data_IF_683776058333
#
_entry.id   IF_683776058333
#
_cell.length_a   1.000
_cell.length_b   1.000
_cell.length_c   1.000
_cell.angle_alpha   90.00
_cell.angle_beta   90.00
_cell.angle_gamma   90.00
#
_symmetry.space_group_name_H-M   'P 1'
#
loop_
_entity.id
_entity.type
_entity.pdbx_description
1 polymer ?
#
# COMPACT_ATOMS: atom_id res chain seq x y z
N UNK A 1 -2.60 2.03 -11.35
CA UNK A 1 -2.82 1.69 -9.72
C UNK A 1 -3.21 -0.02 -9.79
N UNK A 2 -2.19 -0.70 -8.88
CA UNK A 2 -2.63 -2.21 -8.76
C UNK A 2 -2.56 -2.42 -7.34
N UNK A 3 -3.92 -2.99 -6.83
CA UNK A 3 -4.23 -3.16 -5.75
C UNK A 3 -4.77 -4.52 -5.50
N UNK A 4 -4.39 -5.23 -4.17
CA UNK A 4 -4.94 -6.44 -3.71
C UNK A 4 -5.36 -6.95 -2.75
N UNK A 5 -6.05 -7.86 -1.82
CA UNK A 5 -6.03 -8.27 -0.81
C UNK A 5 -5.60 -9.88 -0.88
N UNK A 6 -4.32 -10.37 -0.26
CA UNK A 6 -3.58 -11.79 -0.57
C UNK A 6 -3.82 -12.03 1.19
N UNK A 7 -3.65 -13.97 1.49
CA UNK A 7 -3.90 -14.52 2.39
C UNK A 7 -2.30 -14.83 2.69
N UNK A 8 -2.22 -15.04 4.00
CA UNK A 8 -0.88 -16.17 4.07
C UNK A 8 0.02 -15.49 3.91
N UNK A 9 0.34 -14.73 3.58
CA UNK A 9 1.73 -13.95 2.89
C UNK A 9 2.27 -13.37 4.01
N UNK A 10 3.86 -13.49 4.96
CA UNK A 10 4.42 -12.57 5.61
C UNK A 10 4.99 -11.56 5.33
N UNK A 11 5.59 -10.56 6.40
CA UNK A 11 5.92 -9.21 5.66
C UNK A 11 7.21 -9.31 4.72
N UNK A 12 7.40 -10.26 4.70
CA UNK A 12 8.99 -10.53 3.67
C UNK A 12 8.78 -10.12 2.30
N UNK A 13 7.89 -11.47 2.30
CA UNK A 13 6.88 -12.01 0.81
C UNK A 13 6.21 -11.32 0.23
N UNK A 14 5.23 -10.47 1.06
CA UNK A 14 4.72 -8.56 0.37
C UNK A 14 5.53 -8.03 -0.14
N UNK A 15 6.90 -7.75 0.94
CA UNK A 15 7.78 -6.40 0.19
C UNK A 15 8.50 -6.81 -0.89
N UNK A 16 8.81 -8.21 -0.82
CA UNK A 16 9.41 -8.90 -2.48
C UNK A 16 8.38 -8.92 -3.31
N UNK A 17 7.09 -9.06 -3.39
CA UNK A 17 6.48 -8.65 -4.34
C UNK A 17 5.83 -7.34 -4.90
N UNK A 18 6.07 -6.22 -3.97
CA UNK A 18 6.01 -4.51 -4.12
C UNK A 18 7.00 -4.66 -4.49
N UNK A 19 8.40 -5.01 -4.66
CA UNK A 19 9.66 -4.87 -5.29
C UNK A 19 9.41 -5.01 -7.26
N UNK A 20 9.09 -6.48 -7.15
CA UNK A 20 9.06 -7.26 -8.63
C UNK A 20 8.44 -6.11 -9.03
N UNK A 21 7.02 -5.50 -8.44
CA UNK A 21 6.14 -4.72 -9.03
C UNK A 21 6.90 -3.84 -9.78
N UNK A 22 7.27 -2.98 -8.91
CA UNK A 22 7.91 -1.60 -8.66
C UNK A 22 9.15 -1.75 -9.55
N UNK A 23 9.72 -2.59 -10.07
CA UNK A 23 11.05 -2.76 -10.77
C UNK A 23 10.65 -2.94 -12.27
N UNK A 24 9.59 -3.67 -12.48
CA UNK A 24 8.80 -3.74 -13.54
C UNK A 24 8.23 -2.88 -14.32
N UNK A 25 7.40 -2.21 -13.47
CA UNK A 25 6.59 -0.84 -13.94
C UNK A 25 6.47 0.40 -12.74
N UNK A 26 7.97 0.83 -13.92
CA UNK A 26 8.88 2.67 -12.33
C UNK A 26 7.16 3.58 -12.45
N UNK A 27 6.39 3.42 -13.64
CA UNK A 27 5.32 4.63 -13.54
C UNK A 27 3.84 3.70 -12.47
N UNK A 28 4.08 2.91 -11.89
CA UNK A 28 3.00 2.04 -11.01
C UNK A 28 2.90 2.50 -9.91
N UNK A 29 1.90 2.76 -9.02
CA UNK A 29 1.54 2.47 -7.68
C UNK A 29 0.95 1.14 -7.30
N UNK A 30 1.71 0.31 -6.55
CA UNK A 30 1.07 -0.84 -5.90
C UNK A 30 1.40 -0.97 -4.60
N UNK A 31 -0.21 -1.27 -4.44
CA UNK A 31 -0.55 -1.33 -2.71
C UNK A 31 -1.16 -3.17 -2.97
N UNK A 32 -1.05 -3.89 -1.83
CA UNK A 32 -1.19 -5.37 -1.67
C UNK A 32 -0.94 -5.46 -0.20
N UNK A 33 -2.44 -5.88 0.56
CA UNK A 33 -2.83 -5.86 1.60
C UNK A 33 -2.49 -7.50 1.58
N UNK A 34 -1.90 -7.99 2.87
CA UNK A 34 -1.57 -9.61 3.36
C UNK A 34 -2.48 -9.60 4.84
N UNK A 35 -3.66 -10.43 4.53
CA UNK A 35 -4.53 -10.57 5.88
C UNK A 35 -3.98 -12.02 6.33
N UNK A 36 -4.23 -12.12 7.99
CA UNK A 36 -3.94 -12.86 8.75
C UNK A 36 -4.98 -13.11 9.23
N UNK A 37 -5.60 -14.11 10.55
CA UNK A 37 -6.37 -14.45 11.05
C UNK A 37 -7.01 -12.75 11.91
N UNK A 38 -5.72 -12.12 12.35
CA UNK A 38 -6.07 -11.31 14.04
C UNK A 38 -5.52 -9.85 13.48
N UNK A 39 -4.80 -9.95 12.01
CA UNK A 39 -3.77 -8.84 11.60
C UNK A 39 -3.43 -9.08 9.99
N UNK A 40 -3.03 -7.57 9.82
CA UNK A 40 -3.38 -7.78 8.24
C UNK A 40 -1.37 -6.87 8.08
N UNK A 41 -1.31 -6.60 7.46
CA UNK A 41 -0.20 -6.12 6.59
C UNK A 41 -0.55 -5.37 5.47
N UNK A 42 -0.14 -3.88 5.62
CA UNK A 42 -0.08 -3.19 4.26
C UNK A 42 1.27 -2.91 3.33
N UNK A 43 1.58 -3.04 2.51
CA UNK A 43 2.54 -2.19 1.68
C UNK A 43 2.24 -1.89 0.36
N UNK A 44 2.92 -0.61 0.18
CA UNK A 44 2.82 0.30 -0.41
C UNK A 44 4.00 0.60 -1.47
N UNK A 45 3.89 0.37 -2.58
CA UNK A 45 5.53 0.40 -3.62
C UNK A 45 5.16 1.52 -4.28
N UNK A 46 5.66 2.53 -5.16
CA UNK A 46 5.48 3.46 -5.75
C UNK A 46 7.14 3.49 -6.61
N UNK A 47 6.28 3.61 -7.55
CA UNK A 47 7.91 3.34 -8.70
C UNK A 47 8.18 5.13 -8.85
N UNK A 48 10.03 5.14 -9.76
CA UNK A 48 10.47 6.17 -10.06
C UNK A 48 9.78 7.30 -10.46
N UNK A 49 8.80 7.09 -11.98
CA UNK A 49 8.07 7.96 -12.40
C UNK A 49 6.93 8.14 -11.94
N UNK A 50 6.57 7.35 -11.21
CA UNK A 50 4.90 7.99 -9.75
C UNK A 50 5.61 8.89 -8.99
N UNK A 51 6.43 8.31 -8.21
CA UNK A 51 7.16 9.44 -7.17
C UNK A 51 7.46 11.16 -8.17
N UNK A 52 7.72 11.07 -9.26
CA UNK A 52 8.34 12.37 -10.09
C UNK A 52 6.45 13.17 -10.25
N UNK A 53 5.76 12.12 -10.10
CA UNK A 53 4.09 13.09 -10.20
C UNK A 53 3.68 13.18 -8.75
N UNK A 54 4.21 13.50 -7.95
CA UNK A 54 4.06 13.89 -6.66
C UNK A 54 3.39 12.20 -5.70
N UNK A 55 3.50 11.50 -6.27
CA UNK A 55 3.22 10.09 -5.31
C UNK A 55 4.15 9.32 -4.55
N UNK A 56 3.82 9.45 -3.21
CA UNK A 56 4.79 9.15 -1.85
C UNK A 56 3.89 8.12 -0.70
N UNK A 57 4.61 6.92 -0.90
CA UNK A 57 3.75 5.17 -0.08
C UNK A 57 3.97 5.71 1.30
N UNK A 58 4.57 6.50 1.45
CA UNK A 58 4.70 6.57 3.26
C UNK A 58 3.61 7.31 3.17
N UNK A 59 3.18 8.30 2.69
CA UNK A 59 1.78 9.36 2.80
C UNK A 59 0.53 8.17 2.74
N UNK A 60 0.40 7.25 1.39
CA UNK A 60 -0.63 6.46 0.74
C UNK A 60 -0.70 4.98 2.35
N UNK A 61 0.44 4.81 2.23
CA UNK A 61 0.70 3.72 3.58
C UNK A 61 -0.31 4.41 4.68
N UNK A 62 -0.46 5.57 5.08
CA UNK A 62 -0.35 5.98 6.68
C UNK A 62 -2.38 6.46 6.30
N UNK A 63 -2.28 7.14 5.16
CA UNK A 63 -3.55 6.80 4.79
C UNK A 63 -4.53 5.87 4.79
N UNK A 64 -3.89 5.28 3.76
CA UNK A 64 -4.86 3.89 3.95
C UNK A 64 -5.08 3.19 5.21
N UNK A 65 -3.79 3.00 6.21
CA UNK A 65 -3.57 2.19 7.24
C UNK A 65 -4.93 2.70 7.97
N UNK A 66 -4.82 4.39 8.31
CA UNK A 66 -5.97 5.06 9.25
C UNK A 66 -7.28 4.44 8.73
N UNK A 67 -7.51 3.95 7.49
CA UNK A 67 -9.02 3.50 7.23
C UNK A 67 -9.17 2.80 8.02
N UNK A 68 -8.12 1.41 8.30
CA UNK A 68 -8.31 0.41 8.64
C UNK A 68 -7.92 0.40 10.13
N UNK A 69 -7.61 1.33 10.47
CA UNK A 69 -7.39 1.14 12.44
C UNK A 69 -6.00 1.50 12.62
N UNK A 70 -5.32 1.32 11.55
CA UNK A 70 -3.55 1.22 11.90
C UNK A 70 -2.93 1.94 12.24
N UNK A 71 -1.19 1.92 11.77
CA UNK A 71 -0.46 2.77 11.97
C UNK A 71 0.22 1.93 10.72
N UNK A 72 1.30 3.46 10.27
CA UNK A 72 2.68 2.83 9.24
C UNK A 72 2.98 4.24 8.83
N UNK A 73 3.98 4.02 7.83
CA UNK A 73 4.80 4.94 7.17
C UNK A 73 5.98 4.59 6.51
N UNK A 74 6.69 5.44 6.02
CA UNK A 74 7.89 4.76 5.68
C UNK A 74 8.53 5.72 4.56
N UNK A 75 9.47 5.11 3.61
CA UNK A 75 9.97 6.19 2.52
C UNK A 75 9.01 6.83 1.47
N UNK A 76 9.72 7.53 0.85
CA UNK A 76 8.80 7.69 -0.40
C UNK A 76 8.72 6.24 -1.91
N UNK A 77 9.23 5.46 -1.81
CA UNK A 77 9.53 4.39 -2.89
C UNK A 77 8.78 3.20 -2.06
N UNK A 78 9.08 3.20 -0.96
CA UNK A 78 8.23 2.11 -0.31
C UNK A 78 7.46 2.32 1.13
N UNK A 79 6.90 2.12 1.40
CA UNK A 79 6.09 1.72 3.42
C UNK A 79 5.45 0.37 3.18
N UNK A 80 5.40 0.69 4.93
CA UNK A 80 4.31 -0.73 5.31
C UNK A 80 3.43 -0.22 6.74
N UNK A 81 2.47 -0.59 6.36
CA UNK A 81 1.63 -0.51 7.66
C UNK A 81 1.35 -1.87 8.38
N UNK A 82 0.95 -1.91 9.59
CA UNK A 82 -0.18 -2.94 10.09
C UNK A 82 -1.63 -2.74 10.84
N UNK A 83 -2.43 -3.31 11.05
CA UNK A 83 -3.35 -3.31 11.34
C UNK A 83 -3.97 -4.88 11.99
N UNK A 84 -4.34 -3.97 13.16
CA UNK A 84 -5.01 -5.53 13.55
C UNK A 84 -6.60 -5.80 13.66
N UNK A 85 -7.35 -5.08 13.02
CA UNK A 85 -8.90 -4.53 12.32
C UNK A 85 -8.67 -5.43 10.94
N UNK A 86 -8.96 -6.69 10.59
CA UNK A 86 -8.98 -7.17 9.61
C UNK A 86 -10.62 -7.07 8.75
N UNK A 87 -11.38 -6.81 9.44
CA UNK A 87 -12.70 -6.35 9.18
C UNK A 87 -13.03 -4.93 7.88
N UNK A 88 -12.16 -4.23 8.36
CA UNK A 88 -12.14 -2.89 7.58
C UNK A 88 -10.92 -3.12 5.91
N UNK A 89 -10.40 -3.87 5.86
CA UNK A 89 -9.13 -4.33 5.08
C UNK A 89 -10.01 -3.83 3.41
N UNK A 90 -11.19 -4.18 3.18
CA UNK A 90 -11.87 -3.94 2.06
C UNK A 90 -12.04 -2.64 1.87
N UNK A 91 -12.67 -1.48 3.13
CA UNK A 91 -12.70 -0.68 2.93
C UNK A 91 -11.70 0.35 2.48
N UNK A 92 -10.28 -0.02 2.82
CA UNK A 92 -9.39 -0.05 2.89
C UNK A 92 -8.56 0.73 1.78
N UNK A 93 -8.71 -0.58 0.72
CA UNK A 93 -8.50 -0.91 -0.18
C UNK A 93 -9.28 0.43 -1.25
N UNK A 94 -10.29 0.20 -0.84
CA UNK A 94 -11.59 0.69 -1.66
C UNK A 94 -10.94 2.41 -1.76
N UNK A 95 -10.18 2.64 -0.31
CA UNK A 95 -9.94 4.13 -0.28
C UNK A 95 -8.81 4.52 -0.57
N UNK A 96 -7.57 3.39 -1.40
CA UNK A 96 -6.51 3.43 -1.88
C UNK A 96 -6.54 4.17 -3.07
N UNK A 97 -7.44 3.80 -3.71
CA UNK A 97 -7.58 4.22 -5.17
C UNK A 97 -8.13 5.57 -5.05
N UNK A 98 -8.83 6.58 -4.18
CA UNK A 98 -9.53 7.33 -3.83
C UNK A 98 -8.00 8.42 -3.72
N UNK A 99 -7.05 7.93 -2.54
CA UNK A 99 -6.00 8.60 -2.41
C UNK A 99 -5.23 8.85 -3.07
N UNK A 100 -4.79 7.44 -3.51
CA UNK A 100 -3.73 8.35 -5.30
C UNK A 100 -4.44 8.84 -5.98
N UNK A 101 -5.69 8.86 -6.66
CA UNK A 101 -6.19 9.78 -7.42
C UNK A 101 -6.36 11.19 -6.94
N UNK A 102 -6.25 11.91 -5.04
CA UNK A 102 -6.47 12.75 -4.76
C UNK A 102 -4.55 13.66 -5.04
N UNK A 103 -3.74 12.75 -4.66
CA UNK A 103 -2.37 13.26 -4.81
C UNK A 103 -2.36 13.37 -5.96
N UNK A 104 -2.58 12.36 -7.27
CA UNK A 104 -2.68 12.77 -8.59
C UNK A 104 -3.17 13.98 -9.01
N UNK A 105 -3.76 14.56 -8.58
CA UNK A 105 -5.01 15.82 -9.25
C UNK A 105 -4.40 17.11 -8.32
N UNK A 106 -3.29 17.08 -7.43
CA UNK A 106 -2.66 18.00 -6.82
C UNK A 106 -1.36 18.04 -7.68
#
# INVERSE_FOLDING_TARGET
>A
VVSAILRGLDAGALRTMCDRFRDARPNMVVILISAQEDKANIAVSVGKEAQAKGLNAGKIVREVAQVAGGKGGGKPDFAMAGTKDVTKLDDALEAADGIVGNMLAD
#
